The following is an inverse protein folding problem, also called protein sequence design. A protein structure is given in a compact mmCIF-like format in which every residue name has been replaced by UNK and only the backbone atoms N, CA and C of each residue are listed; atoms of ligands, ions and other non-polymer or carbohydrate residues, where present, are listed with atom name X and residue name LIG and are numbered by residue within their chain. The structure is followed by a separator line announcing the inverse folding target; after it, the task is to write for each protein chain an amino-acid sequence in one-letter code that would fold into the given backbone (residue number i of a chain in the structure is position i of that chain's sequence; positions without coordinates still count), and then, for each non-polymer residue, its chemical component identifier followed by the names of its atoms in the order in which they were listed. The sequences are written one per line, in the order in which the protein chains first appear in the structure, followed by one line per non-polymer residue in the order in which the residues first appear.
data_IF_720074767287
#
_entry.id   IF_720074767287
#
_cell.length_a   1.000
_cell.length_b   1.000
_cell.length_c   1.000
_cell.angle_alpha   90.00
_cell.angle_beta   90.00
_cell.angle_gamma   90.00
#
_symmetry.space_group_name_H-M   'P 1'
#
loop_
_entity.id
_entity.type
_entity.pdbx_description
1 polymer ?
#
# COMPACT_ATOMS: atom_id res chain seq x y z
N UNK A 1 -0.14 2.99 -13.33
CA UNK A 1 -1.62 2.77 -13.64
C UNK A 1 -1.71 0.91 -13.24
N UNK A 2 -1.96 1.03 -12.18
CA UNK A 2 -3.40 -0.60 -11.43
C UNK A 2 -4.69 -0.55 -11.90
N UNK A 3 -5.04 0.39 -11.26
CA UNK A 3 -6.79 0.33 -11.37
C UNK A 3 -7.40 1.51 -10.45
N UNK A 4 -8.85 1.53 -10.55
CA UNK A 4 -9.63 2.75 -10.04
C UNK A 4 -10.65 1.84 -8.87
N UNK A 5 -10.60 2.50 -7.38
CA UNK A 5 -12.02 2.04 -7.12
C UNK A 5 -12.80 3.48 -6.07
N UNK A 6 -13.84 3.37 -6.54
CA UNK A 6 -14.96 4.40 -5.90
C UNK A 6 -14.70 4.60 -4.40
N UNK A 7 -14.75 5.82 -3.80
CA UNK A 7 -14.93 5.85 -2.22
C UNK A 7 -15.38 6.79 -1.71
N UNK A 8 -16.39 6.37 -0.78
CA UNK A 8 -17.88 7.54 -0.81
C UNK A 8 -17.92 8.11 0.57
N UNK A 9 -16.62 8.37 0.71
CA UNK A 9 -16.17 9.16 1.95
C UNK A 9 -14.99 10.54 1.67
N UNK A 10 -15.50 11.77 1.53
CA UNK A 10 -16.69 12.33 1.48
C UNK A 10 -17.54 11.96 -0.03
N UNK A 11 -16.28 11.89 -1.23
CA UNK A 11 -16.54 11.46 -2.73
C UNK A 11 -15.69 11.27 -3.42
N UNK A 12 -15.07 10.10 -3.36
CA UNK A 12 -13.49 10.19 -4.06
C UNK A 12 -13.49 8.89 -4.92
N UNK A 13 -12.24 9.25 -5.93
CA UNK A 13 -12.07 8.29 -6.59
C UNK A 13 -10.69 7.61 -6.47
N UNK A 14 -10.12 6.76 -6.06
CA UNK A 14 -9.24 6.09 -5.74
C UNK A 14 -8.40 5.55 -6.80
N UNK A 15 -7.62 5.69 -7.00
CA UNK A 15 -6.58 5.45 -8.23
C UNK A 15 -5.23 5.12 -7.85
N UNK A 16 -5.08 3.43 -8.06
CA UNK A 16 -3.96 2.55 -7.73
C UNK A 16 -2.77 2.92 -8.87
N UNK A 17 -1.34 2.87 -8.36
CA UNK A 17 -0.39 3.01 -8.90
C UNK A 17 0.34 2.05 -8.39
N UNK A 18 1.39 1.31 -8.97
CA UNK A 18 2.83 1.13 -8.26
C UNK A 18 3.70 1.61 -9.13
N UNK A 19 5.04 1.84 -8.16
CA UNK A 19 6.17 2.72 -8.16
C UNK A 19 6.90 2.14 -7.64
N UNK A 20 8.62 2.41 -8.49
CA UNK A 20 9.56 2.02 -8.12
C UNK A 20 10.71 3.12 -7.27
N UNK A 21 11.04 2.68 -6.11
CA UNK A 21 11.76 3.50 -5.20
C UNK A 21 13.16 3.89 -6.25
N UNK A 22 13.32 5.25 -6.01
CA UNK A 22 14.52 5.94 -6.62
C UNK A 22 15.82 6.10 -5.87
N UNK A 23 15.40 6.98 -4.86
CA UNK A 23 16.67 7.52 -4.18
C UNK A 23 15.78 8.04 -2.92
N UNK A 24 16.58 8.74 -1.47
CA UNK A 24 15.93 9.71 -0.34
C UNK A 24 16.47 8.79 1.18
N UNK A 25 15.34 9.11 1.72
CA UNK A 25 15.58 8.30 3.52
C UNK A 25 13.88 8.79 3.26
N UNK A 26 13.43 7.57 4.38
CA UNK A 26 12.17 7.84 5.27
C UNK A 26 12.13 9.12 5.66
N UNK A 27 10.89 9.88 5.66
CA UNK A 27 10.62 11.31 6.19
C UNK A 27 9.53 11.59 6.35
N UNK A 28 8.28 10.74 7.24
CA UNK A 28 7.29 11.31 7.05
C UNK A 28 7.19 12.61 7.64
N UNK A 29 5.49 12.80 7.30
CA UNK A 29 5.08 14.11 7.88
C UNK A 29 4.70 13.74 9.26
N UNK A 30 4.42 14.23 10.56
CA UNK A 30 4.36 13.36 11.63
C UNK A 30 2.71 13.63 11.76
N UNK A 31 2.07 15.01 10.85
CA UNK A 31 0.62 15.70 11.37
C UNK A 31 -0.26 14.28 10.59
N UNK A 32 0.34 13.65 9.67
CA UNK A 32 -0.20 12.94 8.38
C UNK A 32 -0.21 11.86 8.53
N UNK A 33 0.96 10.88 9.28
CA UNK A 33 1.89 10.18 8.73
C UNK A 33 2.28 9.58 10.59
N UNK A 34 1.62 8.43 11.15
CA UNK A 34 1.87 8.30 12.48
C UNK A 34 3.80 7.37 12.35
N UNK A 35 3.44 6.02 11.38
CA UNK A 35 4.78 5.49 10.94
C UNK A 35 4.78 5.14 9.74
N UNK A 36 5.68 5.07 9.36
CA UNK A 36 6.34 5.07 7.97
C UNK A 36 7.60 3.62 8.19
N UNK A 37 7.70 2.66 7.18
CA UNK A 37 9.07 1.94 7.58
C UNK A 37 8.71 0.94 6.00
N UNK A 38 10.13 0.47 5.59
CA UNK A 38 9.82 -0.74 4.42
C UNK A 38 9.69 -1.66 4.90
N UNK A 39 9.04 -2.51 4.28
CA UNK A 39 8.66 -4.19 4.93
C UNK A 39 8.69 -4.85 2.93
N UNK A 40 9.64 -6.24 3.46
CA UNK A 40 9.67 -7.29 2.59
C UNK A 40 8.52 -7.67 2.38
N UNK A 41 7.93 -8.35 0.81
CA UNK A 41 7.01 -9.61 0.50
C UNK A 41 7.05 -10.44 1.70
N UNK A 42 7.98 -11.24 1.62
CA UNK A 42 7.81 -11.80 3.16
C UNK A 42 7.51 -11.46 4.41
N UNK A 43 7.77 -10.46 4.84
CA UNK A 43 7.36 -10.02 6.55
C UNK A 43 5.81 -9.96 5.96
N UNK A 44 5.34 -8.74 4.98
CA UNK A 44 3.75 -9.06 4.25
C UNK A 44 3.10 -10.18 4.37
N UNK A 45 3.34 -11.06 4.29
CA UNK A 45 3.32 -13.05 3.39
C UNK A 45 3.03 -13.04 5.16
N UNK A 46 4.45 -13.21 6.23
CA UNK A 46 4.17 -13.60 7.89
C UNK A 46 3.46 -13.04 8.95
N UNK A 47 2.67 -12.10 8.37
CA UNK A 47 1.61 -11.28 9.08
C UNK A 47 2.29 -10.30 9.84
N UNK A 48 3.69 -9.59 9.74
CA UNK A 48 4.80 -8.57 10.29
C UNK A 48 3.93 -7.80 10.44
N UNK A 49 3.14 -7.45 10.13
CA UNK A 49 2.30 -5.98 9.09
C UNK A 49 0.80 -6.92 9.30
N UNK A 50 0.05 -5.51 9.62
CA UNK A 50 -1.87 -5.58 9.10
C UNK A 50 -1.45 -4.83 7.51
N UNK A 51 -2.64 -5.77 6.92
CA UNK A 51 -2.71 -5.30 5.72
C UNK A 51 -3.93 -5.25 5.38
N UNK A 52 -4.64 -4.37 4.87
CA UNK A 52 -6.18 -4.26 4.40
C UNK A 52 -6.36 -5.72 3.44
N UNK A 53 -7.78 -6.45 3.30
CA UNK A 53 -7.65 -7.17 2.54
C UNK A 53 -8.12 -6.89 1.47
N UNK A 54 -7.72 -7.55 0.26
CA UNK A 54 -7.87 -7.31 -1.01
C UNK A 54 -9.08 -7.61 -1.50
N UNK A 55 -9.86 -8.06 -1.31
CA UNK A 55 -11.32 -8.39 -1.20
C UNK A 55 -12.27 -7.10 -1.35
N UNK A 56 -11.53 -6.42 -0.49
CA UNK A 56 -12.33 -4.63 0.13
C UNK A 56 -11.68 -3.62 -0.42
N UNK A 57 -10.38 -3.33 -0.46
CA UNK A 57 -9.71 -2.10 -0.65
C UNK A 57 -8.56 -2.75 -1.86
N UNK A 58 -8.71 -1.38 -2.28
CA UNK A 58 -7.49 -1.12 -3.98
C UNK A 58 -6.11 -0.98 -3.08
N UNK A 59 -5.90 -0.93 -1.62
CA UNK A 59 -4.80 -0.58 -1.46
C UNK A 59 -3.90 -2.07 -0.54
N UNK A 60 -5.26 -3.34 -0.20
CA UNK A 60 -5.04 -4.84 -0.05
C UNK A 60 -4.66 -5.13 -1.36
N UNK A 61 -5.15 -4.88 -2.83
CA UNK A 61 -4.81 -5.18 -4.00
C UNK A 61 -3.47 -5.10 -4.51
N UNK A 62 -3.14 -3.88 -4.12
CA UNK A 62 -1.85 -3.39 -4.38
C UNK A 62 -0.78 -4.00 -3.46
N UNK A 63 -1.65 -4.57 -2.31
CA UNK A 63 -0.22 -5.10 -1.33
C UNK A 63 -0.29 -6.31 -1.77
N UNK A 64 -1.14 -7.25 -2.09
CA UNK A 64 -1.37 -8.39 -2.45
C UNK A 64 -0.46 -8.66 -3.56
N UNK A 65 -0.68 -7.92 -5.11
CA UNK A 65 0.23 -7.71 -6.28
C UNK A 65 1.55 -7.94 -5.75
N UNK A 66 1.80 -6.89 -4.81
CA UNK A 66 3.34 -7.02 -4.30
C UNK A 66 4.07 -8.56 -3.78
N UNK A 67 3.12 -8.63 -2.78
CA UNK A 67 3.38 -10.10 -2.14
C UNK A 67 3.53 -10.89 -3.78
N UNK A 68 2.83 -11.21 -4.08
CA UNK A 68 2.73 -12.47 -5.24
C UNK A 68 3.62 -12.24 -6.05
N UNK A 69 4.27 -11.07 -6.62
CA UNK A 69 5.87 -10.43 -7.70
C UNK A 69 6.82 -10.38 -7.11
N UNK A 70 7.07 -10.24 -5.38
CA UNK A 70 8.43 -10.02 -5.07
C UNK A 70 8.32 -11.36 -3.82
N UNK A 71 9.70 -12.08 -3.76
CA UNK A 71 9.99 -13.07 -2.54
C UNK A 71 10.58 -12.61 -1.77
#
# INVERSE_FOLDING_TARGET
YFGSQPWPFPDSLMIGFTCEYASGEIQPDPEEIDHAAWYTAAAVKNGEIYTPPAAISIAGQLIEWFVENYN
#
